data_IF_858157158067
#
_entry.id   IF_858157158067
#
_cell.length_a   1.000
_cell.length_b   1.000
_cell.length_c   1.000
_cell.angle_alpha   90.00
_cell.angle_beta   90.00
_cell.angle_gamma   90.00
#
_symmetry.space_group_name_H-M   'P 1'
#
loop_
_entity.id
_entity.type
_entity.pdbx_description
1 polymer ?
#
# COMPACT_ATOMS: atom_id res chain seq x y z
N UNK A 1 1.00 19.16 -22.28
CA UNK A 1 -0.71 18.37 -22.50
C UNK A 1 -0.79 17.60 -22.01
N UNK A 2 -2.34 17.76 -21.53
CA UNK A 2 -2.44 16.85 -20.66
C UNK A 2 -2.96 15.51 -21.91
N UNK A 3 -2.52 14.50 -21.37
CA UNK A 3 -2.92 13.48 -22.44
C UNK A 3 -4.32 12.76 -23.07
N UNK A 4 -5.15 12.94 -23.39
CA UNK A 4 -6.34 12.72 -23.56
C UNK A 4 -6.65 11.41 -23.43
N UNK A 5 -6.42 10.69 -21.67
CA UNK A 5 -6.76 9.62 -20.96
C UNK A 5 -8.00 9.15 -20.97
N UNK A 6 -8.85 8.19 -21.21
CA UNK A 6 -10.03 7.99 -20.17
C UNK A 6 -10.60 8.03 -18.98
N UNK A 7 -9.42 7.68 -18.30
CA UNK A 7 -9.21 7.15 -16.63
C UNK A 7 -7.50 7.09 -16.26
N UNK A 8 -7.59 7.58 -15.12
CA UNK A 8 -6.38 7.03 -14.60
C UNK A 8 -5.92 6.27 -13.50
N UNK A 9 -5.11 5.62 -13.46
CA UNK A 9 -4.77 4.46 -12.37
C UNK A 9 -4.04 4.70 -11.94
N UNK A 10 -3.74 4.55 -10.41
CA UNK A 10 -2.74 5.03 -9.54
C UNK A 10 -2.44 3.21 -9.07
N UNK A 11 -1.18 2.91 -9.42
CA UNK A 11 -1.20 1.44 -9.14
C UNK A 11 -0.15 1.26 -8.08
N UNK A 12 0.54 2.50 -7.47
CA UNK A 12 1.63 2.65 -6.62
C UNK A 12 0.78 2.92 -4.93
N UNK A 13 0.81 1.72 -4.24
CA UNK A 13 0.38 2.10 -2.97
C UNK A 13 0.72 3.14 -2.33
N UNK A 14 1.82 4.25 -2.55
CA UNK A 14 2.39 4.72 -1.62
C UNK A 14 1.67 6.11 -1.71
N UNK A 15 1.12 6.38 -3.53
CA UNK A 15 0.82 7.36 -3.95
C UNK A 15 -0.95 6.98 -3.72
N UNK A 16 -0.92 5.88 -3.32
CA UNK A 16 -2.95 5.98 -2.90
C UNK A 16 -2.76 6.56 -1.67
N UNK A 17 -1.75 6.12 -0.46
CA UNK A 17 -1.82 6.35 0.93
C UNK A 17 -2.25 7.73 1.37
N UNK A 18 -0.86 8.39 0.38
CA UNK A 18 -1.11 9.99 0.78
C UNK A 18 -1.72 11.20 -0.09
N UNK A 19 -1.79 10.42 -1.36
CA UNK A 19 -2.54 11.98 -2.40
C UNK A 19 -3.63 11.52 -3.38
N UNK A 20 -4.16 10.01 -2.41
CA UNK A 20 -5.77 9.92 -4.12
C UNK A 20 -6.69 10.65 -3.74
N UNK A 21 -7.30 11.31 -2.73
CA UNK A 21 -8.21 12.01 -2.36
C UNK A 21 -7.93 13.48 -3.09
N UNK A 22 -6.64 14.14 -2.84
CA UNK A 22 -6.24 15.50 -3.42
C UNK A 22 -6.30 15.35 -4.94
N UNK A 23 -5.82 13.97 -5.38
CA UNK A 23 -5.63 14.20 -6.88
C UNK A 23 -6.82 14.08 -7.33
N UNK A 24 -7.66 13.10 -6.81
CA UNK A 24 -9.41 13.13 -7.28
C UNK A 24 -10.05 14.26 -7.21
N UNK A 25 -9.96 15.00 -6.39
CA UNK A 25 -10.07 16.39 -6.25
C UNK A 25 -10.01 17.56 -7.51
N UNK A 26 -8.98 17.10 -8.17
CA UNK A 26 -8.10 18.03 -9.57
C UNK A 26 -8.35 17.66 -10.37
N UNK A 27 -8.89 16.61 -10.38
CA UNK A 27 -9.07 15.98 -12.42
C UNK A 27 -10.48 15.97 -12.57
N UNK A 28 -10.80 15.46 -13.70
CA UNK A 28 -12.06 15.30 -14.10
C UNK A 28 -12.32 14.12 -15.25
N UNK A 29 -11.17 12.99 -14.67
CA UNK A 29 -11.55 11.90 -15.42
C UNK A 29 -11.31 11.08 -14.72
N UNK A 30 -12.37 10.04 -14.37
CA UNK A 30 -12.13 8.61 -13.62
C UNK A 30 -10.92 8.36 -13.19
N UNK A 31 -10.36 8.06 -12.14
CA UNK A 31 -9.41 7.95 -10.91
C UNK A 31 -9.64 6.37 -10.38
N UNK A 32 -9.12 5.54 -10.94
CA UNK A 32 -8.99 4.11 -9.97
C UNK A 32 -7.65 4.48 -9.20
N UNK A 33 -7.56 3.77 -7.92
CA UNK A 33 -6.58 3.69 -7.15
C UNK A 33 -6.38 2.45 -6.21
N UNK A 34 -5.29 1.85 -5.89
CA UNK A 34 -4.84 0.13 -5.07
C UNK A 34 -5.57 0.78 -3.51
N UNK A 35 -6.47 -0.13 -3.12
CA UNK A 35 -6.68 0.15 -1.45
C UNK A 35 -5.76 -1.06 -0.75
N UNK A 36 -4.90 -0.49 -0.15
CA UNK A 36 -3.98 -1.47 0.70
C UNK A 36 -4.95 -2.70 0.88
N UNK A 37 -4.21 -4.08 1.35
CA UNK A 37 -5.11 -5.67 1.28
C UNK A 37 -5.26 -5.71 2.70
N UNK A 38 -5.55 -4.51 3.58
CA UNK A 38 -6.19 -4.82 4.92
C UNK A 38 -7.60 -5.79 4.80
N UNK A 39 -8.14 -4.93 4.08
CA UNK A 39 -9.65 -6.05 3.87
C UNK A 39 -9.61 -6.92 3.46
N UNK A 40 -8.76 -7.86 2.63
CA UNK A 40 -8.94 -9.21 2.48
C UNK A 40 -8.23 -10.12 3.21
N UNK A 41 -6.67 -9.43 3.75
CA UNK A 41 -6.33 -9.94 4.79
C UNK A 41 -6.93 -10.22 6.34
N UNK A 42 -7.53 -8.96 6.72
CA UNK A 42 -8.85 -9.37 7.91
C UNK A 42 -10.07 -10.87 7.62
N UNK A 43 -10.42 -10.44 6.26
CA UNK A 43 -11.56 -11.72 5.84
C UNK A 43 -10.73 -13.01 5.88
N UNK A 44 -9.47 -13.43 5.98
CA UNK A 44 -8.99 -14.74 5.72
C UNK A 44 -7.93 -15.02 6.64
N UNK A 45 -7.60 -14.03 7.39
CA UNK A 45 -6.47 -14.29 8.63
C UNK A 45 -7.44 -15.55 9.76
N UNK A 46 -6.49 -16.61 10.07
CA UNK A 46 -7.01 -17.41 11.05
C UNK A 46 -6.70 -17.36 12.48
N UNK A 47 -5.63 -16.82 12.45
CA UNK A 47 -4.70 -16.38 13.69
C UNK A 47 -5.29 -14.72 14.58
N UNK A 48 -5.73 -13.99 13.93
CA UNK A 48 -6.48 -13.20 13.85
C UNK A 48 -5.09 -11.95 14.73
N UNK A 49 -3.95 -12.38 13.51
CA UNK A 49 -3.14 -11.32 13.41
C UNK A 49 -2.56 -11.11 11.65
N UNK A 50 -2.46 -10.40 11.92
CA UNK A 50 -1.69 -9.86 10.36
C UNK A 50 -0.63 -8.88 10.16
N UNK A 51 0.38 -9.36 9.41
CA UNK A 51 1.71 -8.30 8.87
C UNK A 51 1.23 -7.28 7.60
N UNK A 52 1.36 -5.57 7.62
CA UNK A 52 1.45 -5.14 6.48
C UNK A 52 2.85 -4.82 6.13
N UNK A 53 3.11 -5.02 5.07
CA UNK A 53 4.71 -4.97 4.69
C UNK A 53 4.91 -3.76 3.75
N UNK A 54 5.08 -2.64 3.83
CA UNK A 54 5.01 -1.75 2.94
C UNK A 54 6.37 -0.49 2.66
N UNK A 55 6.07 0.29 2.21
CA UNK A 55 7.39 1.59 2.13
C UNK A 55 6.65 2.52 3.53
N UNK A 56 8.34 3.35 3.96
CA UNK A 56 7.91 3.83 5.12
C UNK A 56 6.40 5.01 5.11
N UNK A 57 6.44 5.26 4.11
CA UNK A 57 5.64 6.67 3.42
C UNK A 57 4.09 6.16 3.67
N UNK A 58 3.73 4.86 3.10
CA UNK A 58 2.77 3.77 2.52
C UNK A 58 1.88 3.07 4.67
N UNK A 59 2.99 3.11 5.71
CA UNK A 59 2.76 2.44 7.07
C UNK A 59 2.01 4.01 7.30
N UNK A 60 3.15 5.23 7.18
CA UNK A 60 2.62 6.11 7.80
C UNK A 60 1.63 7.24 7.20
N UNK A 61 0.74 6.56 6.18
CA UNK A 61 -0.26 7.60 5.23
C UNK A 61 -1.69 7.04 6.23
N UNK A 62 -2.37 7.93 6.03
CA UNK A 62 -4.01 8.26 6.32
C UNK A 62 -4.59 7.13 5.64
N UNK A 63 -5.00 6.94 4.70
CA UNK A 63 -5.27 5.70 4.26
C UNK A 63 -5.20 4.58 4.96
N UNK A 64 -4.21 3.84 5.07
CA UNK A 64 -3.94 2.76 5.74
C UNK A 64 -4.20 2.59 7.06
N UNK A 65 -4.29 4.06 7.98
CA UNK A 65 -4.93 3.97 9.07
C UNK A 65 -6.07 3.72 9.45
N UNK A 66 -7.04 4.49 8.51
CA UNK A 66 -8.45 4.64 8.31
C UNK A 66 -8.54 2.95 8.23
N UNK A 67 -8.18 2.42 7.27
CA UNK A 67 -8.64 1.33 6.62
C UNK A 67 -8.64 0.16 7.67
N UNK A 68 -7.29 0.34 9.24
CA UNK A 68 -6.79 -0.83 10.25
C UNK A 68 -8.54 -0.26 11.20
N UNK A 69 -8.19 0.89 11.22
CA UNK A 69 -9.34 1.56 11.91
C UNK A 69 -10.36 1.09 11.63
N UNK A 70 -10.88 1.05 10.52
CA UNK A 70 -12.38 0.43 9.90
C UNK A 70 -12.67 -0.87 10.21
N UNK A 71 -11.89 -1.50 9.59
CA UNK A 71 -12.06 -3.34 8.77
C UNK A 71 -11.11 -4.26 10.00
N UNK A 72 -10.23 -3.69 11.33
CA UNK A 72 -9.58 -4.72 11.76
C UNK A 72 -9.71 -4.65 13.38
N UNK A 73 -11.12 -4.24 13.98
CA UNK A 73 -10.43 -3.93 15.20
C UNK A 73 -10.66 -4.88 16.43
N UNK A 74 -10.81 -6.22 15.71
CA UNK A 74 -10.41 -7.70 16.48
C UNK A 74 -9.12 -8.39 16.09
N UNK A 75 -8.63 -7.45 15.34
CA UNK A 75 -7.11 -8.48 14.26
C UNK A 75 -6.25 -7.20 14.59
N UNK A 76 -4.87 -8.17 15.61
CA UNK A 76 -3.90 -7.40 15.36
C UNK A 76 -3.02 -7.40 14.18
N UNK A 77 -3.12 -5.54 13.82
CA UNK A 77 -1.89 -5.42 12.34
C UNK A 77 -0.28 -5.26 13.30
N UNK A 78 0.23 -5.45 12.23
CA UNK A 78 1.90 -5.47 12.22
C UNK A 78 2.25 -4.92 11.43
N UNK A 79 2.51 -3.06 11.39
CA UNK A 79 2.88 -2.16 10.78
C UNK A 79 4.22 -2.66 10.39
N UNK A 80 5.36 -2.88 8.82
CA UNK A 80 6.75 -3.16 8.88
C UNK A 80 6.92 -2.60 8.14
N UNK A 81 7.66 -1.43 8.02
CA UNK A 81 8.20 -0.49 7.10
C UNK A 81 9.26 -1.05 6.61
N UNK A 82 9.26 -1.30 5.16
CA UNK A 82 10.14 -2.38 4.71
C UNK A 82 11.76 -1.17 3.79
N UNK A 83 12.70 -0.77 4.74
CA UNK A 83 13.42 0.16 4.19
C UNK A 83 14.74 -0.42 3.36
N UNK A 84 14.75 0.00 2.06
CA UNK A 84 16.01 -0.13 1.27
C UNK A 84 14.98 -1.21 0.39
N UNK A 85 14.12 -2.27 0.77
CA UNK A 85 13.66 -3.68 -0.25
C UNK A 85 13.28 -3.15 -1.59
N UNK A 86 13.00 -1.52 -1.65
CA UNK A 86 12.41 -1.42 -3.18
C UNK A 86 13.61 -1.44 -3.69
N UNK A 87 14.52 -0.94 -3.32
CA UNK A 87 15.96 -0.20 -4.26
C UNK A 87 16.24 -1.44 -4.42
N UNK A 88 16.44 -2.84 -3.62
CA UNK A 88 17.17 -4.08 -3.62
C UNK A 88 16.34 -4.65 -4.73
N UNK A 89 15.28 -4.53 -5.05
CA UNK A 89 14.23 -5.10 -6.22
C UNK A 89 14.72 -4.79 -6.88
N UNK A 90 14.86 -2.93 -7.28
CA UNK A 90 15.15 -2.63 -8.57
C UNK A 90 16.29 -2.77 -9.17
N UNK A 91 17.33 -3.18 -8.45
CA UNK A 91 18.51 -3.54 -8.33
C UNK A 91 18.85 -5.09 -8.99
N UNK A 92 17.58 -5.85 -9.33
CA UNK A 92 18.05 -6.92 -9.47
C UNK A 92 18.38 -8.12 -8.20
N UNK A 93 18.16 -7.58 -6.83
CA UNK A 93 18.56 -8.39 -6.09
C UNK A 93 17.56 -9.10 -5.11
N UNK A 94 15.98 -9.16 -5.75
CA UNK A 94 15.07 -9.83 -5.52
C UNK A 94 14.48 -11.25 -4.87
N UNK A 95 16.30 -12.04 -4.97
CA UNK A 95 15.65 -13.12 -4.79
C UNK A 95 17.10 -13.51 -4.18
N UNK A 96 17.85 -12.51 -3.27
CA UNK A 96 19.23 -12.67 -3.02
C UNK A 96 18.98 -13.49 -1.62
N UNK A 97 19.65 -14.25 -0.63
CA UNK A 97 19.66 -14.60 0.73
C UNK A 97 19.20 -13.45 1.38
N UNK A 98 20.03 -12.06 0.84
CA UNK A 98 20.06 -10.60 1.82
C UNK A 98 18.72 -10.24 1.66
N UNK A 99 17.68 -10.41 0.54
CA UNK A 99 16.38 -10.02 0.46
C UNK A 99 15.66 -11.08 1.15
N UNK A 100 16.17 -12.27 1.31
CA UNK A 100 14.82 -13.74 2.13
C UNK A 100 15.32 -13.58 3.78
N UNK A 101 16.49 -13.11 3.78
CA UNK A 101 16.94 -12.86 5.60
C UNK A 101 16.35 -12.02 6.23
N UNK A 102 15.95 -10.78 5.42
CA UNK A 102 15.23 -9.29 6.10
C UNK A 102 13.57 -9.36 6.14
N UNK A 103 12.93 -10.50 5.18
CA UNK A 103 11.66 -10.92 5.30
C UNK A 103 11.49 -12.16 6.12
#
# INVERSE_FOLDING_TARGET
AQGKCKAIVIACNTMTAVAVETIRAQINVPLIAIEPAVKPAVAMTVSKHIAVLATATTVKGKNLKSLIETYAQDIKVSLVPCIGLAEKIETGKAHTAEVKDYL
#
